data_IF_667881617586
#
_entry.id   IF_667881617586
#
_cell.length_a   1.000
_cell.length_b   1.000
_cell.length_c   1.000
_cell.angle_alpha   90.00
_cell.angle_beta   90.00
_cell.angle_gamma   90.00
#
_symmetry.space_group_name_H-M   'P 1'
#
loop_
_entity.id
_entity.type
_entity.pdbx_description
1 polymer ?
#
# COMPACT_ATOMS: atom_id res chain seq x y z
N UNK A 1 -0.11 18.24 -69.50
CA UNK A 1 -0.40 19.81 -68.42
C UNK A 1 0.36 19.35 -67.59
N UNK A 2 1.35 20.50 -67.45
CA UNK A 2 1.93 20.62 -66.60
C UNK A 2 1.77 21.14 -64.97
N UNK A 3 2.57 20.79 -63.65
CA UNK A 3 2.37 20.56 -62.59
C UNK A 3 3.33 20.14 -61.63
N UNK A 4 4.60 20.50 -61.13
CA UNK A 4 5.06 19.84 -60.24
C UNK A 4 5.07 19.59 -59.09
N UNK A 5 5.08 18.60 -58.51
CA UNK A 5 4.82 18.18 -57.08
C UNK A 5 5.92 18.54 -55.86
N UNK A 6 5.96 19.41 -55.50
CA UNK A 6 7.14 19.86 -54.59
C UNK A 6 7.40 18.82 -53.77
N UNK A 7 8.86 18.30 -54.11
CA UNK A 7 9.81 17.33 -52.93
C UNK A 7 9.23 17.72 -51.43
N UNK A 8 8.68 16.56 -50.80
CA UNK A 8 8.71 16.19 -49.59
C UNK A 8 10.25 16.43 -49.17
N UNK A 9 10.79 16.83 -48.97
CA UNK A 9 12.22 17.09 -48.49
C UNK A 9 12.25 16.73 -47.06
N UNK A 10 12.93 15.79 -46.33
CA UNK A 10 13.65 15.29 -45.64
C UNK A 10 14.18 16.17 -44.95
N UNK A 11 13.39 17.18 -43.71
CA UNK A 11 13.75 18.22 -42.75
C UNK A 11 14.31 16.89 -41.46
N UNK A 12 15.37 17.64 -41.27
CA UNK A 12 16.29 17.30 -40.05
C UNK A 12 15.39 17.27 -38.35
N UNK A 13 15.55 16.51 -37.67
CA UNK A 13 14.69 16.77 -36.27
C UNK A 13 15.04 18.50 -35.64
N UNK A 14 14.55 19.47 -36.02
CA UNK A 14 15.48 20.78 -35.50
C UNK A 14 13.67 21.29 -34.77
N UNK A 15 14.67 22.17 -33.47
CA UNK A 15 14.04 22.64 -32.30
C UNK A 15 13.09 21.16 -31.58
N UNK A 16 13.19 21.02 -30.42
CA UNK A 16 13.82 20.65 -29.41
C UNK A 16 13.73 22.27 -28.59
N UNK A 17 13.71 23.84 -28.86
CA UNK A 17 14.38 24.73 -28.06
C UNK A 17 12.85 25.33 -27.68
N UNK A 18 12.14 24.31 -26.93
CA UNK A 18 11.06 24.87 -25.82
C UNK A 18 12.44 25.51 -24.71
N UNK A 19 12.45 26.52 -24.92
CA UNK A 19 13.36 27.17 -23.93
C UNK A 19 13.80 26.41 -22.76
N UNK A 20 15.55 26.63 -22.82
CA UNK A 20 15.77 26.58 -21.17
C UNK A 20 15.38 27.57 -20.48
N UNK A 21 15.30 28.01 -19.24
CA UNK A 21 14.55 29.02 -18.65
C UNK A 21 16.30 29.60 -18.35
N UNK A 22 15.53 30.67 -19.16
CA UNK A 22 16.53 31.82 -19.02
C UNK A 22 17.05 32.42 -18.30
N UNK A 23 18.02 31.89 -17.44
CA UNK A 23 18.28 32.47 -15.96
C UNK A 23 19.04 33.98 -16.28
N UNK A 24 18.36 34.57 -16.67
CA UNK A 24 18.49 36.37 -16.04
C UNK A 24 19.55 36.30 -14.69
N UNK A 25 20.44 37.34 -15.46
CA UNK A 25 21.77 37.40 -14.09
C UNK A 25 21.37 38.16 -12.99
N UNK A 26 20.04 38.48 -12.74
CA UNK A 26 19.33 38.46 -11.62
C UNK A 26 18.92 37.43 -10.88
N UNK A 27 18.51 36.49 -11.08
CA UNK A 27 17.76 35.45 -10.80
C UNK A 27 18.39 33.80 -10.15
N UNK A 28 20.10 34.18 -9.95
CA UNK A 28 20.26 33.69 -9.04
C UNK A 28 20.35 33.12 -7.76
N UNK A 29 20.28 34.84 -7.39
CA UNK A 29 19.36 34.64 -5.91
C UNK A 29 18.08 34.49 -5.38
N UNK A 30 17.20 34.37 -6.37
CA UNK A 30 15.93 33.62 -6.33
C UNK A 30 15.89 32.55 -6.53
N UNK A 31 16.33 31.98 -7.30
CA UNK A 31 16.43 30.58 -7.73
C UNK A 31 17.12 29.36 -6.23
N UNK A 32 18.18 30.10 -5.88
CA UNK A 32 18.77 29.74 -4.59
C UNK A 32 17.54 30.00 -3.62
N UNK A 33 16.89 31.20 -3.43
CA UNK A 33 15.97 31.03 -2.48
C UNK A 33 15.24 29.90 -2.33
N UNK A 34 14.60 29.66 -3.57
CA UNK A 34 13.48 28.90 -4.59
C UNK A 34 13.82 27.82 -4.01
N UNK A 35 15.08 27.12 -4.52
CA UNK A 35 15.90 25.55 -4.05
C UNK A 35 15.82 25.47 -2.90
N UNK A 36 16.40 26.55 -2.23
CA UNK A 36 16.37 26.47 -0.46
C UNK A 36 14.97 25.69 -0.19
N UNK A 37 14.20 26.93 -0.64
CA UNK A 37 12.77 26.44 0.39
C UNK A 37 12.07 25.45 0.17
N UNK A 38 12.32 24.66 -1.32
CA UNK A 38 11.94 23.38 -1.61
C UNK A 38 12.44 22.34 -0.73
N UNK A 39 14.00 22.36 -0.43
CA UNK A 39 14.40 21.52 0.28
C UNK A 39 14.16 21.77 1.74
N UNK A 40 13.66 22.74 2.60
CA UNK A 40 13.49 23.02 3.76
C UNK A 40 12.09 21.97 3.88
N UNK A 41 10.96 22.59 2.98
CA UNK A 41 9.76 22.13 2.67
C UNK A 41 9.81 20.27 2.30
N UNK A 42 10.43 19.98 1.95
CA UNK A 42 10.49 18.18 1.44
C UNK A 42 11.13 17.67 2.89
N UNK A 43 12.14 18.58 3.27
CA UNK A 43 12.89 17.76 4.65
C UNK A 43 11.84 18.19 5.51
N UNK A 44 11.08 19.13 6.34
CA UNK A 44 10.29 19.23 7.18
C UNK A 44 9.18 18.26 6.80
N UNK A 45 8.62 17.79 5.74
CA UNK A 45 7.45 16.70 5.55
C UNK A 45 8.38 15.52 5.81
N UNK A 46 9.00 15.29 5.16
CA UNK A 46 10.00 13.93 5.58
C UNK A 46 9.95 13.71 7.21
N UNK A 47 10.15 14.49 8.10
CA UNK A 47 10.65 14.70 9.32
C UNK A 47 8.92 14.22 9.96
N UNK A 48 8.75 15.07 9.56
CA UNK A 48 6.77 15.07 10.08
C UNK A 48 6.28 13.74 9.59
N UNK A 49 6.28 13.01 8.51
CA UNK A 49 5.78 12.03 8.32
C UNK A 49 6.78 10.78 9.14
N UNK A 50 7.64 10.71 9.23
CA UNK A 50 8.66 10.19 9.72
C UNK A 50 8.20 9.34 11.11
N UNK A 51 7.95 11.37 11.76
CA UNK A 51 8.04 10.68 13.11
C UNK A 51 6.60 10.52 13.51
N UNK A 52 5.23 11.02 12.76
CA UNK A 52 4.03 10.08 13.03
C UNK A 52 4.00 8.31 12.49
N UNK A 53 5.32 8.09 11.42
CA UNK A 53 5.23 6.56 11.32
C UNK A 53 6.23 6.20 12.55
N UNK A 54 7.00 6.63 13.20
CA UNK A 54 7.78 5.95 14.23
C UNK A 54 6.86 6.13 15.81
N UNK A 55 5.55 6.86 15.09
CA UNK A 55 4.93 6.38 16.60
C UNK A 55 3.92 5.09 16.04
N UNK A 56 3.63 5.25 15.43
CA UNK A 56 2.80 4.28 14.90
C UNK A 56 3.41 2.60 14.84
N UNK A 57 4.53 2.64 14.62
CA UNK A 57 5.34 1.16 14.67
C UNK A 57 5.44 1.17 16.51
N UNK A 58 5.91 1.84 16.51
CA UNK A 58 5.58 1.43 18.43
C UNK A 58 4.13 0.60 19.07
N UNK A 59 3.10 1.60 19.22
CA UNK A 59 1.70 1.35 19.29
C UNK A 59 1.47 -0.65 18.31
N UNK A 60 1.87 -0.45 17.44
CA UNK A 60 1.72 -1.57 16.48
C UNK A 60 2.61 -2.93 17.03
N UNK A 61 3.68 -3.25 17.81
CA UNK A 61 4.48 -3.80 17.81
C UNK A 61 4.02 -4.05 19.92
N UNK A 62 3.44 -2.81 20.30
CA UNK A 62 3.01 -3.27 21.70
C UNK A 62 1.80 -4.34 21.01
N UNK A 63 0.70 -3.68 20.40
CA UNK A 63 -0.66 -4.76 19.96
C UNK A 63 0.01 -6.22 19.80
N UNK A 64 0.74 -6.06 18.40
CA UNK A 64 1.81 -7.67 18.36
C UNK A 64 1.53 -8.44 19.29
N UNK A 65 2.67 -7.89 20.29
CA UNK A 65 3.33 -8.86 21.86
C UNK A 65 1.50 -9.27 22.43
N UNK A 66 0.63 -8.79 22.28
CA UNK A 66 -0.42 -8.14 23.15
C UNK A 66 -1.17 -9.70 22.30
N UNK A 67 -1.25 -9.50 20.88
CA UNK A 67 -2.02 -9.95 20.40
C UNK A 67 -1.50 -11.97 20.47
N UNK A 68 -0.41 -11.71 20.27
CA UNK A 68 0.62 -12.94 20.97
C UNK A 68 0.20 -13.39 22.17
N UNK A 69 0.06 -13.03 23.27
CA UNK A 69 -0.82 -13.28 24.31
C UNK A 69 -2.12 -13.79 24.52
N UNK A 70 -2.66 -13.08 24.18
CA UNK A 70 -3.96 -13.38 23.71
C UNK A 70 -4.17 -14.46 22.99
N UNK A 71 -3.44 -14.92 21.56
CA UNK A 71 -3.52 -15.96 21.26
C UNK A 71 -3.09 -16.95 21.33
N UNK A 72 -2.36 -17.22 22.61
CA UNK A 72 -2.11 -18.06 23.42
C UNK A 72 -3.10 -19.11 24.37
N UNK A 73 -4.47 -18.25 24.26
CA UNK A 73 -5.43 -18.28 25.20
C UNK A 73 -6.59 -19.01 24.28
N UNK A 74 -6.86 -18.45 22.76
CA UNK A 74 -7.96 -18.82 21.89
C UNK A 74 -7.44 -19.32 20.60
N UNK A 75 -8.66 -20.40 20.40
CA UNK A 75 -8.67 -20.88 19.13
C UNK A 75 -8.42 -20.32 17.59
N UNK A 76 -8.63 -21.30 17.29
CA UNK A 76 -8.13 -20.16 15.65
C UNK A 76 -9.17 -19.39 15.35
N UNK A 77 -10.38 -19.98 15.53
CA UNK A 77 -11.59 -19.14 15.40
C UNK A 77 -11.34 -17.79 15.74
N UNK A 78 -11.02 -17.83 17.15
CA UNK A 78 -11.14 -16.59 18.08
C UNK A 78 -10.21 -15.91 17.83
N UNK A 79 -8.91 -16.41 17.24
CA UNK A 79 -8.04 -15.08 16.48
C UNK A 79 -8.61 -14.47 15.53
N UNK A 80 -9.18 -15.13 14.82
CA UNK A 80 -9.81 -14.40 13.44
C UNK A 80 -10.86 -12.80 13.88
N UNK A 81 -11.91 -13.21 15.36
CA UNK A 81 -12.36 -12.48 15.66
C UNK A 81 -11.32 -11.24 17.07
N UNK A 82 -10.15 -11.74 17.31
CA UNK A 82 -9.45 -10.83 18.12
C UNK A 82 -9.20 -10.00 17.00
N UNK A 83 -8.55 -10.18 16.01
CA UNK A 83 -8.12 -9.42 15.24
C UNK A 83 -9.19 -8.44 14.31
N UNK A 84 -10.07 -8.93 13.78
CA UNK A 84 -10.91 -8.08 13.64
C UNK A 84 -12.04 -6.84 14.47
N UNK A 85 -11.86 -7.59 15.89
CA UNK A 85 -11.88 -6.37 16.64
C UNK A 85 -10.98 -5.06 16.84
N UNK A 86 -9.90 -5.97 16.91
CA UNK A 86 -8.59 -4.90 16.78
C UNK A 86 -8.39 -4.29 15.75
N UNK A 87 -9.30 -4.28 14.43
CA UNK A 87 -8.89 -3.50 13.14
C UNK A 87 -9.80 -2.41 13.11
N UNK A 88 -10.44 -2.63 14.11
CA UNK A 88 -12.35 -1.57 13.81
C UNK A 88 -11.36 -0.53 15.30
N UNK A 89 -10.69 -1.29 15.72
CA UNK A 89 -10.03 -0.04 16.95
C UNK A 89 -9.05 0.85 16.59
N UNK A 90 -8.84 0.36 15.42
CA UNK A 90 -6.89 1.09 15.33
C UNK A 90 -7.10 2.12 14.96
N UNK A 91 -6.35 2.94 15.49
CA UNK A 91 -6.47 4.66 15.95
C UNK A 91 -5.32 5.00 14.68
N UNK A 92 -3.99 4.18 13.88
CA UNK A 92 -3.66 4.21 13.00
C UNK A 92 -3.84 4.56 11.74
N UNK A 93 -3.07 4.76 10.50
CA UNK A 93 -3.05 4.96 8.97
C UNK A 93 -4.03 3.61 8.67
N UNK A 94 -4.87 4.01 7.68
CA UNK A 94 -6.48 2.58 7.57
C UNK A 94 -5.29 2.02 6.44
N UNK A 95 -4.64 2.24 5.82
CA UNK A 95 -3.88 1.57 4.72
C UNK A 95 -2.47 0.80 6.04
N UNK A 96 -2.08 1.72 6.92
CA UNK A 96 -1.27 0.03 7.90
C UNK A 96 -2.12 -0.85 8.37
N UNK A 97 -3.07 -0.26 9.10
CA UNK A 97 -3.71 -0.99 9.78
C UNK A 97 -4.79 -2.59 9.32
N UNK A 98 -4.89 -1.98 8.28
CA UNK A 98 -4.60 -3.33 6.58
C UNK A 98 -3.78 -4.07 6.37
N UNK A 99 -2.90 -3.76 6.06
CA UNK A 99 -1.80 -4.52 5.83
C UNK A 99 -0.96 -4.88 7.28
N UNK A 100 -1.15 -4.66 8.25
CA UNK A 100 -0.80 -5.27 9.62
C UNK A 100 -1.94 -6.76 10.18
N UNK A 101 -3.14 -6.63 9.54
CA UNK A 101 -4.30 -7.69 10.13
C UNK A 101 -3.49 -9.13 9.58
N UNK A 102 -2.39 -9.42 8.38
CA UNK A 102 -1.63 -10.61 8.51
C UNK A 102 -0.56 -10.74 9.59
N UNK A 103 -0.39 -9.74 9.55
CA UNK A 103 0.97 -9.93 11.13
C UNK A 103 0.15 -9.86 12.43
N UNK A 104 -0.75 -9.51 12.50
CA UNK A 104 -1.47 -9.94 14.11
C UNK A 104 -2.13 -11.13 13.93
N UNK A 105 -2.54 -11.57 12.50
CA UNK A 105 -3.25 -13.12 12.66
C UNK A 105 -1.93 -13.79 12.68
N UNK A 106 -1.05 -13.86 11.98
CA UNK A 106 0.10 -14.63 12.19
C UNK A 106 0.50 -14.72 13.45
N UNK A 107 0.96 -13.53 14.55
CA UNK A 107 1.42 -13.65 15.82
C UNK A 107 0.43 -14.38 16.74
N UNK A 108 -1.38 -14.04 16.20
CA UNK A 108 -2.23 -14.41 17.35
C UNK A 108 -2.19 -16.43 17.28
N UNK A 109 -1.56 -16.80 15.67
CA UNK A 109 -1.41 -18.35 15.55
C UNK A 109 -0.12 -18.61 16.17
N UNK A 110 1.08 -17.68 16.27
CA UNK A 110 2.27 -17.83 16.87
C UNK A 110 2.30 -18.15 18.54
N UNK A 111 1.20 -17.61 19.11
CA UNK A 111 0.82 -18.02 20.58
C UNK A 111 0.69 -19.13 21.36
N UNK A 112 0.45 -20.47 20.36
CA UNK A 112 0.10 -21.42 20.21
C UNK A 112 0.72 -22.54 19.26
N UNK A 113 0.98 -23.46 20.11
CA UNK A 113 1.27 -24.72 19.16
C UNK A 113 -0.28 -25.44 18.39
N UNK A 114 -0.22 -25.55 17.33
CA UNK A 114 -1.63 -25.48 16.61
C UNK A 114 -1.92 -26.98 15.40
N UNK A 115 0.04 -27.53 15.73
CA UNK A 115 0.05 -28.69 15.00
C UNK A 115 -1.58 -29.86 15.17
N UNK A 116 -1.70 -29.75 16.12
CA UNK A 116 -3.00 -31.05 16.35
C UNK A 116 -4.61 -30.41 15.77
N UNK A 117 -4.74 -29.03 15.27
CA UNK A 117 -5.68 -28.50 14.39
C UNK A 117 -5.18 -28.62 13.27
N UNK A 118 -4.18 -28.00 12.70
CA UNK A 118 -3.76 -28.53 11.50
C UNK A 118 -3.98 -30.34 10.65
N UNK A 119 -3.59 -30.89 11.53
CA UNK A 119 -3.43 -32.55 11.40
C UNK A 119 -5.57 -32.90 10.97
N UNK A 120 -6.61 -32.15 11.22
CA UNK A 120 -7.63 -32.36 11.15
C UNK A 120 -7.90 -31.39 9.88
N UNK A 121 -7.55 -30.28 9.43
CA UNK A 121 -8.17 -29.21 8.25
C UNK A 121 -7.21 -29.94 6.65
N UNK A 122 -8.10 -30.87 5.94
CA UNK A 122 -7.68 -31.13 4.51
C UNK A 122 -6.86 -29.94 4.02
N UNK A 123 -5.30 -30.03 4.01
CA UNK A 123 -4.36 -28.76 3.76
C UNK A 123 -4.69 -28.95 1.85
N UNK A 124 -5.01 -29.62 1.61
CA UNK A 124 -4.84 -29.87 0.24
C UNK A 124 -6.62 -28.79 -0.59
N UNK A 125 -7.25 -29.43 0.32
CA UNK A 125 -8.53 -27.93 0.40
C UNK A 125 -8.11 -26.41 0.67
N UNK A 126 -7.48 -26.84 2.02
CA UNK A 126 -7.22 -25.52 2.19
C UNK A 126 -6.35 -24.33 1.05
N UNK A 127 -5.57 -25.22 0.54
CA UNK A 127 -4.54 -24.29 -0.41
C UNK A 127 -5.02 -24.54 -1.79
N UNK A 128 -6.17 -25.48 -2.18
CA UNK A 128 -6.82 -24.74 -3.89
C UNK A 128 -8.14 -24.30 -3.82
N UNK A 129 -8.45 -24.17 -2.65
CA UNK A 129 -9.73 -23.78 -2.31
C UNK A 129 -9.80 -21.65 -2.76
N UNK A 130 -10.21 -21.32 -3.81
CA UNK A 130 -10.27 -19.90 -3.44
C UNK A 130 -11.29 -19.73 -2.02
N UNK A 131 -10.86 -19.30 -1.20
CA UNK A 131 -11.30 -19.20 0.40
C UNK A 131 -12.15 -17.73 0.24
N UNK A 132 -13.43 -17.88 -0.22
CA UNK A 132 -14.79 -16.48 -0.15
C UNK A 132 -14.78 -16.60 -1.33
N UNK A 133 -14.08 -17.22 -2.63
CA UNK A 133 -14.26 -16.76 -4.27
C UNK A 133 -15.83 -17.10 -4.44
N UNK A 134 -15.97 -18.46 -4.16
CA UNK A 134 -17.80 -18.41 -4.36
C UNK A 134 -18.74 -17.73 -3.64
N UNK A 135 -18.35 -17.21 -2.34
CA UNK A 135 -19.41 -16.30 -1.45
C UNK A 135 -18.79 -14.85 -2.32
N UNK A 136 -17.15 -14.21 -2.79
CA UNK A 136 -17.33 -12.94 -3.25
C UNK A 136 -17.75 -13.14 -4.70
N UNK A 137 -17.79 -13.95 -5.39
CA UNK A 137 -18.69 -14.02 -6.71
C UNK A 137 -20.09 -13.76 -6.58
N UNK A 138 -20.94 -14.39 -5.49
CA UNK A 138 -21.90 -14.35 -5.35
C UNK A 138 -22.35 -13.21 -5.12
N UNK A 139 -21.76 -12.54 -4.14
CA UNK A 139 -22.01 -10.69 -3.52
C UNK A 139 -21.82 -9.77 -4.77
N UNK A 140 -20.61 -9.97 -5.51
CA UNK A 140 -19.81 -9.58 -6.80
C UNK A 140 -20.42 -9.69 -8.26
N UNK A 141 -21.62 -10.81 -8.13
CA UNK A 141 -22.65 -11.31 -9.26
C UNK A 141 -23.43 -10.04 -9.24
N UNK A 142 -23.79 -9.17 -8.27
CA UNK A 142 -25.12 -8.60 -7.67
C UNK A 142 -24.25 -7.05 -7.98
N UNK A 143 -23.58 -6.75 -8.38
CA UNK A 143 -22.49 -5.48 -7.90
C UNK A 143 -21.13 -5.77 -9.07
N UNK A 144 -21.49 -4.66 -10.24
CA UNK A 144 -20.15 -5.53 -11.62
C UNK A 144 -18.93 -4.82 -11.33
N UNK A 145 -19.07 -3.76 -9.93
CA UNK A 145 -17.79 -3.40 -9.54
C UNK A 145 -17.01 -4.27 -8.70
N UNK A 146 -17.80 -4.87 -7.97
CA UNK A 146 -17.14 -5.86 -7.18
C UNK A 146 -16.38 -7.07 -7.67
N UNK A 147 -16.83 -7.07 -8.93
CA UNK A 147 -16.22 -8.61 -10.03
C UNK A 147 -14.51 -8.20 -10.37
N UNK A 148 -14.29 -7.29 -10.56
CA UNK A 148 -12.96 -7.31 -10.28
C UNK A 148 -12.04 -7.60 -9.41
N UNK A 149 -12.43 -7.15 -8.01
CA UNK A 149 -11.92 -8.42 -6.86
C UNK A 149 -11.90 -9.50 -6.42
N UNK A 150 -12.79 -9.99 -7.13
CA UNK A 150 -12.86 -11.31 -6.95
C UNK A 150 -11.49 -12.47 -7.43
N UNK A 151 -10.92 -11.99 -7.56
CA UNK A 151 -10.10 -12.50 -8.59
C UNK A 151 -8.10 -12.79 -7.98
#
# INVERSE_FOLDING_TARGET
MTGPSPAASLQPPGNADALPPEIRPGGRRTAAIVLGLCFLGSTLIAVITYGRFARSEELLLNDLKEAKNRGALLPVEGCVDDVLAWHKGCTAMETLCDRTIGRMMEQCLAGRDRSDYCRHVDMDKAQTSGFGYQECVAIAGKNRTLKKHCG
#
